data_IF_666427439725
#
_entry.id   IF_666427439725
#
_cell.length_a   1.000
_cell.length_b   1.000
_cell.length_c   1.000
_cell.angle_alpha   90.00
_cell.angle_beta   90.00
_cell.angle_gamma   90.00
#
_symmetry.space_group_name_H-M   'P 1'
#
loop_
_entity.id
_entity.type
_entity.pdbx_description
1 polymer ?
#
# COMPACT_ATOMS: atom_id res chain seq x y z
N UNK A 1 -10.91 24.68 -33.00
CA UNK A 1 -11.49 24.62 -31.85
C UNK A 1 -10.94 24.71 -30.75
N UNK A 2 -9.72 25.10 -30.67
CA UNK A 2 -8.88 24.34 -29.05
C UNK A 2 -9.58 24.74 -27.84
N UNK A 3 -9.72 23.39 -27.22
CA UNK A 3 -10.17 23.52 -26.20
C UNK A 3 -9.30 23.76 -24.81
N UNK A 4 -9.39 24.35 -24.02
CA UNK A 4 -8.82 24.68 -23.09
C UNK A 4 -8.80 23.81 -21.87
N UNK A 5 -7.87 22.82 -22.21
CA UNK A 5 -7.40 21.57 -21.40
C UNK A 5 -7.19 22.26 -19.54
N UNK A 6 -8.12 21.57 -18.99
CA UNK A 6 -8.45 21.29 -17.44
C UNK A 6 -6.79 21.50 -16.75
N UNK A 7 -5.98 21.10 -17.49
CA UNK A 7 -4.22 21.33 -17.25
C UNK A 7 -3.99 22.92 -17.19
N UNK A 8 -4.13 23.28 -18.95
CA UNK A 8 -4.57 24.89 -18.90
C UNK A 8 -5.14 25.72 -17.96
N UNK A 9 -6.08 25.55 -17.43
CA UNK A 9 -6.58 26.20 -16.11
C UNK A 9 -6.38 25.81 -15.13
N UNK A 10 -5.73 24.88 -14.59
CA UNK A 10 -4.98 24.48 -12.93
C UNK A 10 -3.87 25.95 -13.29
N UNK A 11 -3.03 25.55 -14.18
CA UNK A 11 -1.50 26.65 -14.47
C UNK A 11 -1.71 28.30 -14.93
N UNK A 12 -2.87 28.53 -15.41
CA UNK A 12 -3.33 29.37 -15.68
C UNK A 12 -3.43 30.78 -14.38
N UNK A 13 -4.07 30.06 -13.49
CA UNK A 13 -4.01 31.13 -12.14
C UNK A 13 -3.40 31.63 -11.27
N UNK A 14 -2.68 32.30 -11.35
CA UNK A 14 -1.25 33.06 -10.42
C UNK A 14 -1.56 32.77 -8.75
N UNK A 15 -2.16 31.74 -8.35
CA UNK A 15 -2.35 31.19 -7.37
C UNK A 15 -3.54 30.45 -7.36
N UNK A 16 -3.64 29.43 -7.12
CA UNK A 16 -4.78 28.17 -7.23
C UNK A 16 -4.17 27.64 -5.74
N UNK A 17 -5.17 27.24 -4.89
CA UNK A 17 -5.36 26.86 -3.84
C UNK A 17 -5.83 25.19 -3.78
N UNK A 18 -4.89 24.31 -2.94
CA UNK A 18 -5.71 22.97 -3.34
C UNK A 18 -6.77 22.53 -3.39
N UNK A 19 -7.43 23.37 -1.94
CA UNK A 19 -8.97 23.26 -2.07
C UNK A 19 -9.58 23.45 -4.00
N UNK A 20 -9.12 24.74 -4.63
CA UNK A 20 -9.63 25.01 -5.35
C UNK A 20 -9.04 24.07 -6.56
N UNK A 21 -8.14 23.63 -6.61
CA UNK A 21 -8.04 22.33 -7.28
C UNK A 21 -8.56 21.34 -7.58
N UNK A 22 -8.83 20.96 -6.40
CA UNK A 22 -9.65 19.58 -5.98
C UNK A 22 -11.17 19.95 -6.25
N UNK A 23 -11.84 21.52 -6.02
CA UNK A 23 -13.48 21.47 -6.64
C UNK A 23 -13.09 21.82 -8.03
N UNK A 24 -11.90 22.31 -8.84
CA UNK A 24 -12.24 22.09 -10.26
C UNK A 24 -11.78 20.44 -10.56
N UNK A 25 -11.31 19.74 -10.10
CA UNK A 25 -11.32 17.97 -10.57
C UNK A 25 -12.80 17.35 -10.33
N UNK A 26 -13.20 17.72 -9.07
CA UNK A 26 -14.94 17.18 -8.79
C UNK A 26 -15.49 17.82 -10.15
N UNK A 27 -16.00 19.37 -10.25
CA UNK A 27 -16.87 19.95 -11.00
C UNK A 27 -16.61 19.04 -12.63
N UNK A 28 -15.40 19.01 -12.86
CA UNK A 28 -15.37 17.83 -14.12
C UNK A 28 -15.98 16.84 -14.09
N UNK A 29 -16.38 15.61 -13.20
CA UNK A 29 -17.23 14.95 -13.49
C UNK A 29 -18.60 14.66 -14.23
N UNK A 30 -18.91 15.92 -14.15
CA UNK A 30 -20.21 16.47 -15.03
C UNK A 30 -19.91 16.74 -16.57
N UNK A 31 -18.70 16.86 -16.50
CA UNK A 31 -17.79 17.02 -17.89
C UNK A 31 -17.10 15.83 -18.96
N UNK A 32 -16.55 15.37 -18.61
CA UNK A 32 -15.69 13.87 -18.45
C UNK A 32 -14.86 14.21 -19.14
N UNK A 33 -13.70 15.38 -18.63
CA UNK A 33 -12.88 15.90 -19.52
C UNK A 33 -11.24 14.68 -18.77
N UNK A 34 -11.69 14.70 -17.53
CA UNK A 34 -10.88 13.59 -16.87
C UNK A 34 -11.42 12.10 -16.56
N UNK A 35 -10.89 11.03 -17.18
CA UNK A 35 -10.90 9.64 -16.27
C UNK A 35 -11.38 9.38 -14.96
N UNK A 36 -11.98 8.46 -14.50
CA UNK A 36 -12.06 8.01 -13.19
C UNK A 36 -10.88 7.91 -12.15
N UNK A 37 -9.67 7.14 -12.95
CA UNK A 37 -8.62 6.85 -12.08
C UNK A 37 -7.81 8.40 -12.33
N UNK A 38 -7.77 9.13 -13.17
CA UNK A 38 -6.91 10.31 -13.80
C UNK A 38 -7.67 10.94 -12.09
N UNK A 39 -8.82 11.24 -11.82
CA UNK A 39 -9.30 11.94 -10.93
C UNK A 39 -9.18 11.54 -9.30
N UNK A 40 -8.99 9.99 -9.31
CA UNK A 40 -8.60 9.58 -8.03
C UNK A 40 -7.23 9.63 -7.82
N UNK A 41 -6.22 9.17 -8.46
CA UNK A 41 -4.52 10.00 -8.41
C UNK A 41 -4.92 11.61 -8.05
N UNK A 42 -5.31 12.18 -8.56
CA UNK A 42 -5.20 13.66 -8.41
C UNK A 42 -5.61 13.70 -6.80
N UNK A 43 -6.81 13.35 -6.31
CA UNK A 43 -7.09 13.15 -4.87
C UNK A 43 -6.30 12.81 -4.00
N UNK A 44 -5.53 11.40 -4.52
CA UNK A 44 -4.74 10.40 -3.91
C UNK A 44 -3.48 11.54 -3.61
N UNK A 45 -3.45 12.44 -4.21
CA UNK A 45 -1.81 13.00 -4.41
C UNK A 45 -2.03 14.33 -3.40
N UNK A 46 -2.82 14.63 -3.54
CA UNK A 46 -3.56 15.57 -1.79
C UNK A 46 -3.43 15.39 -0.54
N UNK A 47 -3.56 13.59 -0.22
CA UNK A 47 -3.87 13.19 0.65
C UNK A 47 -2.29 12.62 0.60
N UNK A 48 -1.86 12.18 0.03
CA UNK A 48 -0.37 11.38 0.11
C UNK A 48 1.03 12.44 1.18
N UNK A 49 0.23 14.18 0.97
CA UNK A 49 0.89 15.48 1.69
C UNK A 49 0.73 14.86 2.50
N UNK A 50 0.02 14.37 3.42
CA UNK A 50 -0.48 14.17 5.07
C UNK A 50 0.39 12.63 5.46
N UNK A 51 0.29 11.72 4.55
CA UNK A 51 1.22 10.46 5.46
C UNK A 51 2.48 10.45 5.46
N UNK A 52 2.82 9.72 6.33
CA UNK A 52 3.95 9.24 6.73
C UNK A 52 3.99 7.94 6.32
N UNK A 53 5.33 7.20 7.25
CA UNK A 53 5.82 6.27 6.83
C UNK A 53 4.99 4.88 7.33
N UNK A 54 4.37 5.47 8.58
CA UNK A 54 3.66 4.50 9.79
C UNK A 54 2.52 4.21 8.55
N UNK A 55 1.58 5.13 7.97
CA UNK A 55 0.38 4.77 6.96
C UNK A 55 0.53 3.87 6.40
N UNK A 56 1.94 3.97 5.57
CA UNK A 56 2.17 2.63 4.19
C UNK A 56 3.05 1.87 4.37
N UNK A 57 3.74 1.71 5.69
CA UNK A 57 4.63 0.69 6.01
C UNK A 57 3.93 -0.63 5.76
N UNK A 58 4.60 -1.72 5.41
CA UNK A 58 4.09 -3.04 6.28
C UNK A 58 4.91 -3.46 7.54
N UNK A 59 3.68 -3.66 8.00
CA UNK A 59 4.42 -3.66 10.13
C UNK A 59 4.99 -4.73 10.27
N UNK A 60 5.85 -4.99 11.31
CA UNK A 60 6.71 -5.56 12.15
C UNK A 60 6.71 -7.08 11.77
N UNK A 61 5.07 -7.32 12.01
CA UNK A 61 4.78 -8.87 12.06
C UNK A 61 4.54 -9.45 11.08
N UNK A 62 4.28 -8.60 9.60
CA UNK A 62 4.33 -8.95 8.37
C UNK A 62 5.54 -8.50 7.35
N UNK A 63 6.56 -8.51 8.40
CA UNK A 63 7.88 -8.41 7.50
C UNK A 63 8.84 -10.04 6.98
N UNK A 64 8.56 -10.58 5.89
CA UNK A 64 8.96 -11.07 5.44
C UNK A 64 10.91 -11.08 5.26
N UNK A 65 11.95 -11.85 6.11
CA UNK A 65 13.45 -11.91 6.23
C UNK A 65 14.04 -12.74 6.89
N UNK A 66 15.36 -12.96 6.23
CA UNK A 66 15.62 -14.17 6.61
C UNK A 66 16.82 -13.64 7.71
N UNK A 67 17.19 -14.57 7.99
CA UNK A 67 18.60 -14.93 9.07
C UNK A 67 19.81 -14.76 8.46
N UNK A 68 20.58 -13.78 9.09
CA UNK A 68 22.43 -13.95 8.28
C UNK A 68 23.19 -15.16 7.79
N UNK A 69 22.71 -16.01 9.13
CA UNK A 69 23.29 -17.16 8.86
C UNK A 69 23.18 -18.53 7.76
N UNK A 70 21.59 -17.85 7.05
CA UNK A 70 20.86 -18.88 6.24
C UNK A 70 21.88 -19.26 4.92
N UNK A 71 22.06 -19.90 4.80
CA UNK A 71 22.46 -20.33 3.00
C UNK A 71 21.75 -19.63 2.02
N UNK A 72 22.88 -19.33 0.59
CA UNK A 72 21.85 -18.64 -0.31
C UNK A 72 20.59 -19.15 -1.08
N UNK A 73 20.84 -20.81 -1.28
CA UNK A 73 19.81 -21.72 -1.51
C UNK A 73 18.96 -21.12 -1.11
N UNK A 74 18.98 -21.41 0.15
CA UNK A 74 17.60 -21.21 1.12
C UNK A 74 17.08 -19.85 1.05
N UNK A 75 17.73 -18.99 1.20
CA UNK A 75 17.21 -17.01 0.95
C UNK A 75 16.52 -17.17 -0.75
N UNK A 76 17.45 -17.90 -1.59
CA UNK A 76 16.49 -17.89 -2.96
C UNK A 76 15.48 -18.55 -2.85
N UNK A 77 15.29 -19.87 -2.75
CA UNK A 77 13.82 -20.39 -1.86
C UNK A 77 12.53 -19.84 -1.73
N UNK A 78 13.11 -18.91 -0.36
CA UNK A 78 12.52 -18.47 0.30
C UNK A 78 12.01 -17.06 -0.48
N UNK A 79 12.58 -16.61 -1.11
CA UNK A 79 12.01 -14.82 -2.19
C UNK A 79 11.57 -15.75 -3.08
N UNK A 80 11.42 -17.11 -3.51
CA UNK A 80 10.45 -17.33 -4.51
C UNK A 80 9.29 -17.45 -3.70
N UNK A 81 8.90 -18.34 -2.58
CA UNK A 81 7.82 -18.57 -1.98
C UNK A 81 7.37 -17.21 -1.32
N UNK A 82 7.75 -16.51 -1.05
CA UNK A 82 7.62 -15.39 -0.70
C UNK A 82 6.75 -14.22 -1.95
N UNK A 83 7.86 -14.51 -2.86
CA UNK A 83 7.29 -13.24 -4.55
C UNK A 83 7.94 -12.17 -4.10
N UNK A 84 9.20 -12.06 -3.10
CA UNK A 84 9.92 -10.80 -3.05
C UNK A 84 11.34 -10.69 -3.66
N UNK A 85 11.19 -9.17 -3.97
CA UNK A 85 12.54 -9.40 -4.93
C UNK A 85 13.59 -8.38 -3.79
N UNK A 86 13.30 -8.48 -2.89
CA UNK A 86 14.30 -7.72 -1.93
C UNK A 86 13.65 -7.85 -0.58
N UNK A 87 14.88 -8.89 0.38
CA UNK A 87 14.82 -9.09 1.60
C UNK A 87 15.40 -8.57 2.52
N UNK A 88 14.90 -8.51 3.70
CA UNK A 88 16.09 -7.67 4.69
C UNK A 88 16.47 -9.16 5.92
N UNK A 89 17.64 -8.36 5.92
CA UNK A 89 18.62 -9.92 6.22
C UNK A 89 19.40 -9.20 7.63
N UNK A 90 18.55 -10.14 8.89
CA UNK A 90 18.84 -9.59 10.04
C UNK A 90 19.60 -10.88 10.83
N UNK A 91 19.84 -10.45 12.48
CA UNK A 91 21.07 -11.17 13.51
C UNK A 91 20.35 -11.08 14.17
N UNK A 92 19.97 -12.73 15.44
CA UNK A 92 18.97 -12.97 16.38
C UNK A 92 17.37 -12.57 16.01
N UNK A 93 17.20 -10.83 15.98
CA UNK A 93 16.04 -10.66 15.47
C UNK A 93 16.08 -9.26 14.98
N UNK A 94 14.73 -8.97 13.89
CA UNK A 94 14.23 -7.91 13.17
C UNK A 94 14.60 -6.39 13.94
N UNK A 95 14.92 -6.58 15.12
CA UNK A 95 15.66 -5.28 15.68
C UNK A 95 16.86 -4.92 15.19
N UNK A 96 17.72 -5.61 14.84
CA UNK A 96 18.65 -5.95 14.21
C UNK A 96 19.28 -6.52 12.24
N UNK A 97 18.44 -5.27 11.67
CA UNK A 97 18.57 -6.15 10.52
C UNK A 97 20.19 -5.31 9.87
N UNK A 98 21.08 -6.39 9.65
CA UNK A 98 22.14 -6.33 8.85
C UNK A 98 22.38 -6.00 7.63
N UNK A 99 21.17 -5.75 6.66
CA UNK A 99 21.01 -5.15 5.64
C UNK A 99 20.06 -5.78 4.43
N UNK A 100 19.82 -5.22 3.31
CA UNK A 100 18.78 -5.55 2.22
C UNK A 100 19.32 -6.55 1.01
N UNK A 101 18.99 -7.83 1.17
CA UNK A 101 19.63 -9.19 0.05
C UNK A 101 18.54 -8.19 -1.19
N UNK A 102 19.30 -8.42 -2.09
CA UNK A 102 18.36 -8.06 -4.17
C UNK A 102 18.36 -9.41 -3.96
N UNK A 103 17.26 -10.43 -4.64
CA UNK A 103 16.90 -11.63 -4.92
C UNK A 103 17.76 -11.58 -6.48
N UNK A 104 17.43 -10.95 -7.09
CA UNK A 104 18.63 -10.83 -8.07
C UNK A 104 20.60 -11.01 -8.27
N UNK A 105 20.92 -10.78 -7.15
CA UNK A 105 22.22 -11.17 -6.44
C UNK A 105 22.55 -12.37 -6.97
N UNK A 106 21.15 -12.94 -6.72
CA UNK A 106 21.29 -14.75 -6.33
C UNK A 106 21.33 -15.24 -7.27
N UNK A 107 21.53 -14.84 -8.69
CA UNK A 107 20.71 -15.29 -10.01
C UNK A 107 22.36 -16.08 -10.42
N UNK A 108 23.65 -15.24 -9.65
CA UNK A 108 24.65 -16.02 -10.25
C UNK A 108 24.72 -17.77 -10.11
N UNK A 109 23.77 -17.96 -8.74
CA UNK A 109 23.98 -19.72 -8.11
C UNK A 109 23.06 -20.55 -8.78
N UNK A 110 22.22 -19.80 -9.52
CA UNK A 110 20.90 -20.60 -10.37
C UNK A 110 21.83 -21.96 -11.30
N UNK A 111 21.37 -23.31 -10.80
CA UNK A 111 22.08 -24.10 -11.47
C UNK A 111 23.71 -24.22 -11.29
N UNK A 112 23.86 -23.44 -10.46
CA UNK A 112 25.36 -23.95 -10.14
C UNK A 112 25.74 -24.29 -8.56
N UNK A 113 26.81 -24.95 -8.04
CA UNK A 113 27.28 -24.91 -6.79
C UNK A 113 27.71 -23.58 -6.55
N UNK A 114 27.52 -22.98 -4.98
CA UNK A 114 27.48 -22.16 -4.13
C UNK A 114 29.10 -22.32 -3.86
N UNK A 115 30.28 -21.40 -3.90
CA UNK A 115 31.35 -21.32 -3.87
C UNK A 115 31.53 -21.85 -2.18
N UNK A 116 32.78 -22.79 -2.05
CA UNK A 116 32.79 -22.93 -0.46
C UNK A 116 33.09 -21.17 0.44
N UNK A 117 32.51 -21.20 1.48
CA UNK A 117 32.42 -20.15 2.24
C UNK A 117 32.04 -18.71 1.78
N UNK A 118 31.38 -19.12 1.07
CA UNK A 118 30.17 -17.56 0.11
C UNK A 118 29.32 -17.61 1.83
N UNK A 119 29.02 -16.31 1.77
CA UNK A 119 27.96 -16.21 2.55
C UNK A 119 26.87 -15.19 2.16
N UNK A 120 25.90 -15.24 3.05
CA UNK A 120 24.21 -14.30 2.24
C UNK A 120 25.25 -12.90 2.95
N UNK A 121 25.41 -12.77 3.81
CA UNK A 121 26.60 -10.97 4.16
C UNK A 121 26.83 -10.75 2.96
N UNK A 122 27.81 -11.55 1.95
CA UNK A 122 28.49 -10.71 0.71
C UNK A 122 27.51 -10.24 -0.01
N UNK A 123 26.37 -10.39 0.01
CA UNK A 123 25.31 -9.80 -1.05
C UNK A 123 24.25 -8.81 -0.33
N UNK A 124 24.67 -8.99 0.82
CA UNK A 124 23.56 -7.72 1.64
C UNK A 124 24.15 -6.00 1.42
N UNK A 125 23.18 -5.47 0.99
CA UNK A 125 23.69 -3.97 1.13
C UNK A 125 23.48 -2.95 2.17
N UNK A 126 23.42 -1.49 2.62
CA UNK A 126 23.41 -1.21 3.39
C UNK A 126 22.37 -0.30 3.47
N UNK A 127 21.56 -1.25 4.39
CA UNK A 127 19.68 -0.52 4.67
C UNK A 127 19.51 0.33 4.87
N UNK A 128 18.47 1.68 4.07
CA UNK A 128 18.36 3.07 4.73
C UNK A 128 17.37 2.73 5.68
N UNK A 129 17.52 3.27 7.36
CA UNK A 129 16.74 3.66 8.16
C UNK A 129 16.26 5.17 8.40
N UNK A 130 14.84 5.22 8.56
CA UNK A 130 14.34 6.12 8.34
C UNK A 130 13.10 6.03 9.91
N UNK A 131 12.53 7.64 10.84
CA UNK A 131 11.34 6.90 11.58
C UNK A 131 10.32 6.67 10.95
N UNK A 132 9.19 6.57 11.78
CA UNK A 132 7.89 5.84 10.86
C UNK A 132 7.18 7.67 10.70
N UNK A 133 7.56 8.46 11.71
CA UNK A 133 6.90 9.76 11.32
C UNK A 133 7.53 10.87 10.34
N UNK A 134 8.47 9.95 9.20
CA UNK A 134 9.01 10.91 7.97
C UNK A 134 7.83 10.94 7.09
N UNK A 135 7.23 12.25 6.37
CA UNK A 135 6.56 12.28 5.88
C UNK A 135 6.66 11.76 4.08
N UNK A 136 5.82 11.09 3.64
CA UNK A 136 5.93 10.54 2.51
C UNK A 136 6.55 11.26 1.08
N UNK A 137 6.34 12.41 0.78
CA UNK A 137 6.95 13.38 0.06
C UNK A 137 8.30 13.18 0.13
N UNK A 138 8.90 13.29 1.73
CA UNK A 138 9.99 13.47 1.92
C UNK A 138 10.90 12.03 1.76
N UNK A 139 9.95 10.81 2.05
CA UNK A 139 10.78 9.36 1.97
C UNK A 139 11.02 9.27 0.68
N UNK A 140 9.86 9.68 -0.56
CA UNK A 140 10.32 9.33 -1.73
C UNK A 140 11.25 10.01 -2.21
N UNK A 141 11.56 11.72 -2.07
CA UNK A 141 12.75 12.04 -2.70
C UNK A 141 14.06 11.31 -2.10
N UNK A 142 14.33 10.93 -1.15
CA UNK A 142 15.50 10.72 -0.15
C UNK A 142 15.28 9.07 -1.03
N UNK A 143 14.68 8.06 -1.44
CA UNK A 143 14.39 7.42 -1.46
C UNK A 143 14.99 7.26 -3.22
N UNK A 144 14.81 8.08 -4.26
CA UNK A 144 15.06 8.53 -5.27
C UNK A 144 16.55 8.90 -5.39
N UNK A 145 16.53 9.92 -4.43
CA UNK A 145 17.81 10.53 -4.69
C UNK A 145 19.41 9.21 -4.29
N UNK A 146 18.86 8.61 -3.50
CA UNK A 146 20.31 7.20 -2.97
C UNK A 146 19.81 6.24 -3.90
N UNK A 147 18.90 6.30 -4.88
CA UNK A 147 18.15 5.18 -5.57
C UNK A 147 18.02 4.22 -4.95
N UNK A 148 17.88 4.03 -3.97
CA UNK A 148 17.02 3.01 -2.89
C UNK A 148 15.30 2.42 -3.31
N UNK A 149 15.08 1.32 -2.96
CA UNK A 149 13.67 0.80 -3.00
C UNK A 149 13.10 0.07 -2.06
N UNK A 150 13.80 0.15 -0.72
CA UNK A 150 13.35 -0.34 0.38
C UNK A 150 14.07 0.37 1.77
N UNK A 151 12.98 0.70 2.31
CA UNK A 151 13.90 1.41 3.83
C UNK A 151 12.98 0.50 5.43
N UNK A 152 13.96 0.70 5.81
CA UNK A 152 13.76 -0.05 7.54
C UNK A 152 12.86 0.89 8.11
N UNK A 153 11.88 0.85 8.49
CA UNK A 153 10.94 1.95 9.67
C UNK A 153 11.54 1.56 10.91
N UNK A 154 11.80 2.38 11.84
CA UNK A 154 11.89 2.11 13.02
C UNK A 154 11.01 3.57 13.94
N UNK A 155 11.19 3.04 15.24
CA UNK A 155 10.28 3.20 16.59
C UNK A 155 10.95 4.41 17.30
N UNK A 156 10.50 5.12 18.57
CA UNK A 156 11.34 6.02 19.16
C UNK A 156 12.21 5.20 20.04
N UNK A 157 12.48 3.97 20.02
CA UNK A 157 12.92 3.21 20.85
C UNK A 157 14.18 2.30 20.22
N UNK A 158 14.11 3.05 18.81
CA UNK A 158 15.10 2.60 17.67
C UNK A 158 14.91 0.74 17.50
N UNK A 159 14.06 0.33 17.97
CA UNK A 159 13.28 -0.97 17.52
C UNK A 159 12.69 -0.90 15.83
N UNK A 160 12.79 -1.78 15.20
CA UNK A 160 11.78 -2.03 13.82
C UNK A 160 9.89 -1.96 14.24
N UNK A 161 9.67 -0.87 13.09
CA UNK A 161 8.63 -0.89 13.25
C UNK A 161 7.92 -1.62 12.14
N UNK A 162 8.77 -1.35 10.76
CA UNK A 162 8.43 -1.65 9.68
C UNK A 162 9.16 -1.44 8.65
N UNK A 163 8.72 -1.44 7.06
CA UNK A 163 9.56 -1.98 6.12
C UNK A 163 8.38 -0.80 5.14
N UNK A 164 8.99 0.02 4.37
CA UNK A 164 8.67 0.50 3.38
C UNK A 164 9.43 0.61 2.05
N UNK A 165 8.51 0.16 1.15
CA UNK A 165 9.21 0.11 -0.13
C UNK A 165 9.16 1.05 -1.16
N UNK A 166 9.86 1.98 -2.44
CA UNK A 166 9.53 2.61 -3.51
C UNK A 166 7.81 2.40 -4.22
N UNK A 167 7.56 1.35 -4.18
CA UNK A 167 6.16 0.91 -4.77
C UNK A 167 5.07 1.07 -3.75
N UNK A 168 5.02 0.96 -2.29
CA UNK A 168 4.06 1.10 -1.78
C UNK A 168 3.98 2.77 -1.22
N UNK A 169 5.17 3.80 -1.77
CA UNK A 169 4.82 5.49 -1.67
C UNK A 169 3.83 5.51 -3.28
N UNK A 170 4.31 4.63 -4.60
CA UNK A 170 3.71 5.05 -5.38
C UNK A 170 2.09 4.69 -5.62
N UNK A 171 1.95 3.44 -4.70
CA UNK A 171 0.66 2.80 -4.44
C UNK A 171 -0.05 4.19 -4.02
N UNK A 172 0.27 4.66 -3.08
CA UNK A 172 -0.35 6.18 -1.90
C UNK A 172 -0.96 6.66 -2.98
N UNK A 173 -0.10 7.15 -4.24
CA UNK A 173 -0.50 7.83 -5.08
C UNK A 173 -1.27 7.51 -6.22
N UNK A 174 -1.08 6.05 -6.85
CA UNK A 174 -1.39 6.09 -7.85
C UNK A 174 -2.95 5.27 -7.87
N UNK A 175 -3.14 4.67 -6.47
CA UNK A 175 -3.88 3.77 -6.18
C UNK A 175 -3.84 2.31 -6.62
N UNK A 176 -4.67 2.07 -6.34
CA UNK A 176 -4.80 0.28 -7.52
C UNK A 176 -5.57 0.81 -8.34
N UNK A 177 -4.35 0.77 -9.52
CA UNK A 177 -4.50 1.04 -10.93
C UNK A 177 -5.36 0.08 -11.37
N UNK A 178 -6.87 0.29 -11.00
CA UNK A 178 -7.78 -0.38 -12.17
C UNK A 178 -7.45 -0.50 -13.43
N UNK A 179 -7.43 -1.28 -14.54
CA UNK A 179 -7.26 -1.68 -15.37
C UNK A 179 -8.85 -1.14 -16.34
N UNK A 180 -9.73 -0.07 -17.38
CA UNK A 180 -10.45 0.11 -17.99
C UNK A 180 -10.77 -1.54 -18.43
N UNK A 181 -10.43 -2.39 -18.58
CA UNK A 181 -10.49 -3.99 -18.33
C UNK A 181 -10.48 -4.78 -17.45
N UNK A 182 -10.26 -4.45 -16.34
CA UNK A 182 -10.03 -5.35 -14.92
C UNK A 182 -11.85 -5.76 -14.22
N UNK A 183 -12.09 -6.69 -15.05
CA UNK A 183 -13.39 -7.10 -14.11
C UNK A 183 -12.78 -8.12 -13.04
N UNK A 184 -12.15 -7.28 -12.08
CA UNK A 184 -11.74 -8.23 -11.23
C UNK A 184 -12.94 -6.91 -10.33
N UNK A 185 -13.50 -8.02 -8.95
CA UNK A 185 -14.88 -7.50 -8.37
C UNK A 185 -14.70 -6.68 -7.64
N UNK A 186 -15.52 -4.98 -8.64
CA UNK A 186 -15.41 -4.20 -7.05
C UNK A 186 -15.64 -4.39 -5.74
N UNK A 187 -14.77 -3.69 -5.16
CA UNK A 187 -15.03 -3.89 -3.63
C UNK A 187 -16.68 -3.73 -2.64
N UNK A 188 -17.45 -2.65 -4.14
CA UNK A 188 -18.48 -2.57 -4.08
C UNK A 188 -19.48 -2.94 -5.40
N UNK A 189 -20.09 -3.86 -5.30
CA UNK A 189 -20.77 -4.08 -6.60
C UNK A 189 -22.46 -4.09 -6.12
N UNK A 190 -23.13 -2.90 -6.83
CA UNK A 190 -24.56 -2.93 -6.63
C UNK A 190 -25.02 -4.19 -7.67
N UNK A 191 -25.86 -4.87 -7.07
CA UNK A 191 -26.46 -6.25 -7.95
C UNK A 191 -28.06 -5.89 -7.89
N UNK A 192 -28.59 -4.88 -7.59
CA UNK A 192 -29.64 -4.03 -7.56
C UNK A 192 -30.17 -2.76 -7.13
N UNK A 193 -31.73 -2.48 -7.13
CA UNK A 193 -31.83 -0.86 -6.66
C UNK A 193 -31.17 -0.47 -5.43
N UNK A 194 -31.31 -1.02 -4.75
CA UNK A 194 -31.28 -1.30 -2.97
C UNK A 194 -30.20 -1.84 -2.56
N UNK A 195 -29.67 -3.06 -3.25
CA UNK A 195 -29.18 -4.21 -3.28
C UNK A 195 -27.64 -4.17 -3.66
N UNK A 196 -26.63 -4.62 -2.48
CA UNK A 196 -25.35 -4.37 -2.90
C UNK A 196 -24.34 -5.47 -2.21
N UNK A 197 -23.28 -6.20 -3.21
CA UNK A 197 -22.58 -7.32 -2.54
C UNK A 197 -21.31 -6.07 -2.31
N UNK A 198 -20.83 -6.50 -1.31
CA UNK A 198 -19.41 -6.12 -0.84
C UNK A 198 -18.17 -7.44 -0.29
N UNK A 199 -16.61 -6.65 -0.39
CA UNK A 199 -16.08 -7.24 -0.36
C UNK A 199 -15.78 -6.88 1.49
N UNK A 200 -15.61 -8.18 2.32
CA UNK A 200 -15.41 -7.92 3.66
C UNK A 200 -14.30 -6.88 4.28
N UNK A 201 -13.51 -6.73 3.24
CA UNK A 201 -12.18 -5.66 3.93
C UNK A 201 -12.48 -4.10 3.56
N UNK A 202 -13.55 -3.71 2.61
CA UNK A 202 -14.34 -2.67 3.06
C UNK A 202 -14.12 -1.68 3.70
N UNK A 203 -13.57 -0.83 3.69
CA UNK A 203 -13.57 0.38 5.23
C UNK A 203 -15.06 0.95 5.06
N UNK A 204 -15.71 0.90 6.49
CA UNK A 204 -16.37 1.48 6.65
C UNK A 204 -17.41 2.86 6.14
N UNK A 205 -16.05 3.88 6.40
CA UNK A 205 -16.50 4.95 5.79
C UNK A 205 -17.35 5.10 4.21
N UNK A 206 -16.65 4.31 3.32
CA UNK A 206 -16.79 3.67 1.73
C UNK A 206 -18.21 3.07 1.53
N UNK A 207 -18.09 2.15 2.65
CA UNK A 207 -20.00 1.44 2.88
C UNK A 207 -20.78 2.16 2.93
N UNK A 208 -20.57 3.14 3.96
CA UNK A 208 -21.29 4.66 3.87
C UNK A 208 -21.90 5.22 2.96
N UNK A 209 -20.65 5.88 1.88
CA UNK A 209 -20.80 6.20 1.15
C UNK A 209 -21.60 5.29 -0.56
N UNK A 210 -21.76 4.34 -0.44
CA UNK A 210 -21.75 3.46 -0.99
C UNK A 210 -23.36 3.08 -1.01
N UNK A 211 -23.72 3.21 0.54
CA UNK A 211 -25.11 2.90 0.61
C UNK A 211 -26.24 4.18 0.60
N UNK A 212 -25.21 4.99 0.88
CA UNK A 212 -25.93 6.67 0.80
C UNK A 212 -26.56 6.71 2.33
N UNK A 213 -26.28 5.61 3.23
CA UNK A 213 -26.89 5.88 4.54
C UNK A 213 -25.85 5.68 5.69
N UNK A 214 -25.96 6.37 6.71
CA UNK A 214 -24.91 6.25 7.99
C UNK A 214 -25.43 4.53 8.25
N UNK A 215 -24.25 4.04 8.90
CA UNK A 215 -23.92 2.96 9.51
C UNK A 215 -23.37 3.14 10.75
N UNK A 216 -23.71 2.49 11.87
CA UNK A 216 -23.53 2.65 13.39
C UNK A 216 -22.04 2.06 13.34
N UNK A 217 -21.48 3.18 14.27
CA UNK A 217 -20.06 3.87 14.86
C UNK A 217 -19.80 2.58 15.71
N UNK A 218 -18.48 2.04 15.67
CA UNK A 218 -17.79 1.18 16.74
C UNK A 218 -16.59 1.21 16.91
N UNK A 219 -16.11 -0.21 16.97
CA UNK A 219 -14.46 -0.76 17.37
C UNK A 219 -14.16 -1.71 16.64
N UNK A 220 -14.48 -1.11 15.05
CA UNK A 220 -14.56 -2.15 13.62
C UNK A 220 -13.80 -0.68 12.16
N UNK A 221 -12.92 -1.17 11.71
CA UNK A 221 -12.60 0.14 10.87
C UNK A 221 -12.86 -0.79 9.09
N UNK A 222 -13.51 -2.01 9.50
CA UNK A 222 -14.03 -2.54 8.07
C UNK A 222 -15.55 -3.19 8.30
N UNK A 223 -16.10 -3.92 7.09
CA UNK A 223 -18.10 -3.65 7.10
C UNK A 223 -17.58 -5.18 7.27
N UNK A 224 -16.61 -6.19 7.29
CA UNK A 224 -16.77 -7.75 8.09
C UNK A 224 -16.79 -7.27 9.37
N UNK A 225 -16.04 -6.64 10.20
CA UNK A 225 -15.27 -6.18 11.14
C UNK A 225 -16.50 -5.46 11.83
N UNK A 226 -17.45 -4.76 11.39
CA UNK A 226 -19.00 -4.70 12.12
C UNK A 226 -19.53 -6.12 11.86
N UNK A 227 -19.76 -6.68 10.99
CA UNK A 227 -20.65 -8.01 10.32
C UNK A 227 -20.23 -8.99 11.52
N UNK A 228 -19.01 -9.15 12.28
CA UNK A 228 -18.65 -9.86 12.81
C UNK A 228 -18.75 -9.69 14.83
N UNK A 229 -19.07 -8.12 14.68
CA UNK A 229 -19.27 -7.39 16.02
C UNK A 229 -20.65 -7.84 16.43
N UNK A 230 -21.47 -7.55 14.80
CA UNK A 230 -22.90 -7.36 15.11
C UNK A 230 -23.17 -9.27 15.35
N UNK A 231 -22.46 -10.33 15.12
CA UNK A 231 -22.90 -11.65 15.24
C UNK A 231 -22.54 -12.16 16.12
N UNK A 232 -21.33 -11.80 16.94
CA UNK A 232 -20.71 -12.06 18.23
C UNK A 232 -19.93 -13.12 17.73
N UNK A 233 -19.28 -13.68 16.61
CA UNK A 233 -19.12 -14.82 16.27
C UNK A 233 -18.21 -14.38 14.81
N UNK A 234 -17.01 -15.49 14.42
CA UNK A 234 -16.59 -15.04 13.17
C UNK A 234 -17.65 -16.18 12.19
N UNK A 235 -18.15 -15.62 11.27
CA UNK A 235 -18.88 -16.55 9.84
C UNK A 235 -17.93 -17.77 8.83
N UNK A 236 -18.56 -18.85 9.02
CA UNK A 236 -17.76 -19.67 8.04
C UNK A 236 -18.28 -19.57 6.40
N UNK A 237 -18.74 -18.53 6.40
CA UNK A 237 -19.64 -18.44 4.75
C UNK A 237 -20.20 -19.12 4.19
N UNK A 238 -20.98 -20.07 5.04
CA UNK A 238 -22.38 -20.45 4.87
C UNK A 238 -23.68 -20.12 5.00
N UNK A 239 -23.63 -19.32 6.05
CA UNK A 239 -24.96 -18.74 6.84
C UNK A 239 -25.42 -17.83 5.83
N UNK A 240 -26.69 -17.95 5.67
CA UNK A 240 -27.08 -16.58 4.77
C UNK A 240 -28.54 -16.31 5.57
N UNK A 241 -28.36 -16.25 6.73
CA UNK A 241 -28.92 -15.21 7.84
C UNK A 241 -29.11 -13.52 7.60
N UNK A 242 -30.06 -13.29 7.45
CA UNK A 242 -30.27 -11.59 7.50
C UNK A 242 -29.69 -10.74 8.40
N UNK A 243 -29.10 -10.05 8.44
CA UNK A 243 -28.15 -9.19 9.52
C UNK A 243 -28.84 -7.85 9.41
N UNK A 244 -30.31 -7.36 10.72
CA UNK A 244 -30.79 -6.29 10.62
C UNK A 244 -29.79 -5.25 11.31
N UNK A 245 -29.89 -3.76 10.76
CA UNK A 245 -28.87 -2.70 11.09
C UNK A 245 -30.07 -1.55 11.44
N UNK A 246 -30.15 -0.92 12.29
CA UNK A 246 -31.25 -0.02 12.83
C UNK A 246 -30.53 1.00 11.70
#
# INVERSE_FOLDING_TARGET
>A
MGGNSLIDRLFKRESTTKEEIRQLVDEDQAKGELEASQREMIHNIFDFDRLCAEDIMTHRTEIEAVEETATIGYAAAFALEAGCSRIPVFHEDLDNVQGILYVKDLLPFVGKPVPAGTRLTDYVREPLFVPESIPCGKLFATMTDKRIQMAIVVDEYGGTAGLVTMEDILESIVGNIMDEYDEEEADVIQTGEHTFTFDGSVDMDDAEKALGVPLPEGDYDTLAGFLISRLGYLPTGKETQPVTVD
#
